data_IF_681964369355
#
_entry.id   IF_681964369355
#
_cell.length_a   1.000
_cell.length_b   1.000
_cell.length_c   1.000
_cell.angle_alpha   90.00
_cell.angle_beta   90.00
_cell.angle_gamma   90.00
#
_symmetry.space_group_name_H-M   'P 1'
#
loop_
_entity.id
_entity.type
_entity.pdbx_description
1 polymer ?
#
# COMPACT_ATOMS: atom_id res chain seq x y z
N UNK A 1 -19.07 -2.47 1.53
CA UNK A 1 -18.11 -2.96 0.58
C UNK A 1 -18.36 -4.12 -0.11
N UNK A 2 -18.70 -3.98 -1.60
CA UNK A 2 -19.07 -6.03 -1.98
C UNK A 2 -17.93 -6.76 -1.65
N UNK A 3 -17.44 -7.86 -1.71
CA UNK A 3 -16.51 -8.57 -1.40
C UNK A 3 -14.97 -8.33 -2.67
N UNK A 4 -15.94 -8.12 -4.10
CA UNK A 4 -14.63 -8.19 -4.91
C UNK A 4 -14.57 -6.64 -4.53
N UNK A 5 -14.88 -5.56 -4.39
CA UNK A 5 -14.49 -4.30 -4.30
C UNK A 5 -13.25 -4.15 -3.48
N UNK A 6 -13.45 -4.77 -1.94
CA UNK A 6 -12.37 -4.46 -1.40
C UNK A 6 -10.65 -5.37 -1.86
N UNK A 7 -11.28 -6.95 -2.14
CA UNK A 7 -9.86 -7.55 -2.90
C UNK A 7 -9.58 -6.23 -4.15
N UNK A 8 -10.24 -5.86 -5.06
CA UNK A 8 -9.20 -5.15 -6.11
C UNK A 8 -8.95 -3.68 -5.46
N UNK A 9 -9.33 -2.84 -4.15
CA UNK A 9 -8.99 -2.08 -3.72
C UNK A 9 -7.35 -2.76 -2.48
N UNK A 10 -7.35 -3.95 -1.80
CA UNK A 10 -6.29 -4.24 -1.36
C UNK A 10 -5.26 -4.94 -2.47
N UNK A 11 -5.77 -4.98 -4.16
CA UNK A 11 -4.43 -5.53 -5.02
C UNK A 11 -4.09 -4.31 -5.73
N UNK A 12 -4.69 -3.25 -5.87
CA UNK A 12 -4.25 -2.01 -6.23
C UNK A 12 -3.54 -1.22 -5.54
N UNK A 13 -3.49 -1.04 -4.04
CA UNK A 13 -2.91 -1.10 -2.98
C UNK A 13 -1.58 -1.75 -3.05
N UNK A 14 -1.49 -3.29 -3.41
CA UNK A 14 0.00 -3.53 -3.10
C UNK A 14 0.36 -3.24 -4.51
N UNK A 15 -0.04 -3.07 -5.40
CA UNK A 15 0.69 -2.45 -6.76
C UNK A 15 1.96 -1.01 -6.61
N UNK A 16 0.81 -0.18 -6.28
CA UNK A 16 1.33 0.98 -5.60
C UNK A 16 2.56 0.95 -5.11
N UNK A 17 2.44 -0.04 -3.39
CA UNK A 17 3.23 0.07 -2.79
C UNK A 17 4.73 -0.56 -3.08
N UNK A 18 4.66 -1.38 -4.70
CA UNK A 18 5.68 -2.31 -4.66
C UNK A 18 6.42 -1.03 -5.86
N UNK A 19 5.55 -0.89 -6.79
CA UNK A 19 6.52 0.50 -7.55
C UNK A 19 6.95 1.64 -6.43
N UNK A 20 6.50 1.83 -5.65
CA UNK A 20 6.89 2.77 -4.52
C UNK A 20 8.26 2.58 -3.87
N UNK A 21 8.10 1.32 -3.63
CA UNK A 21 9.44 0.71 -3.39
C UNK A 21 10.58 0.90 -4.44
N UNK A 22 10.92 0.48 -5.28
CA UNK A 22 11.09 0.17 -6.60
C UNK A 22 11.69 1.85 -6.30
N UNK A 23 10.48 2.86 -6.59
CA UNK A 23 11.52 3.95 -6.74
C UNK A 23 12.06 4.65 -5.56
N UNK A 24 11.78 3.90 -4.59
CA UNK A 24 12.79 4.39 -3.38
C UNK A 24 14.12 3.88 -3.30
N UNK A 25 14.14 2.75 -3.55
CA UNK A 25 15.58 1.67 -4.50
C UNK A 25 16.29 2.70 -5.74
N UNK A 26 15.41 3.13 -6.75
CA UNK A 26 16.19 4.22 -7.75
C UNK A 26 16.85 5.55 -7.02
N UNK A 27 16.25 6.34 -6.04
CA UNK A 27 16.19 7.30 -5.33
C UNK A 27 17.69 7.08 -4.50
N UNK A 28 17.60 5.58 -4.01
CA UNK A 28 18.82 5.28 -2.67
C UNK A 28 20.19 5.04 -3.58
N UNK A 29 20.12 4.44 -4.41
CA UNK A 29 21.12 4.74 -5.59
C UNK A 29 21.54 6.09 -6.34
N UNK A 30 20.57 6.71 -7.03
CA UNK A 30 21.09 8.71 -7.34
C UNK A 30 21.13 9.00 -6.23
N UNK A 31 21.60 8.63 -5.05
CA UNK A 31 21.91 9.61 -3.74
C UNK A 31 20.67 10.91 -3.55
N UNK A 32 19.47 10.50 -3.90
CA UNK A 32 18.85 11.55 -3.64
C UNK A 32 17.73 11.61 -2.54
N UNK A 33 18.46 11.82 -1.33
CA UNK A 33 17.73 11.17 -0.07
C UNK A 33 16.71 12.15 0.69
N UNK A 34 16.25 13.33 -0.36
CA UNK A 34 15.08 13.52 -0.15
C UNK A 34 14.12 13.19 -0.63
N UNK A 35 13.89 12.55 -1.79
CA UNK A 35 13.23 11.35 -2.49
C UNK A 35 12.77 10.23 -1.66
N UNK A 36 13.57 9.57 -1.10
CA UNK A 36 13.42 8.44 -0.15
C UNK A 36 12.32 8.50 1.29
N UNK A 37 12.91 9.51 1.52
CA UNK A 37 11.78 9.83 2.58
C UNK A 37 9.96 9.88 2.29
N UNK A 38 10.02 10.52 1.17
CA UNK A 38 8.68 10.77 0.59
C UNK A 38 8.40 9.80 0.12
N UNK A 39 8.92 8.38 -0.65
CA UNK A 39 8.30 7.63 -1.27
C UNK A 39 8.33 6.52 -0.09
N UNK A 40 9.06 6.53 1.12
CA UNK A 40 8.78 5.63 2.50
C UNK A 40 7.72 5.82 2.78
N UNK A 41 7.65 7.49 3.03
CA UNK A 41 6.57 7.27 3.67
C UNK A 41 4.97 7.24 3.37
N UNK A 42 5.13 7.21 2.11
CA UNK A 42 3.77 7.00 1.06
C UNK A 42 3.52 5.34 1.18
N UNK A 43 4.45 4.77 1.31
CA UNK A 43 4.62 3.11 1.10
C UNK A 43 3.88 2.87 2.03
N UNK A 44 4.73 3.58 3.32
CA UNK A 44 3.81 3.21 4.99
C UNK A 44 2.25 3.24 5.08
N UNK A 45 2.14 4.91 4.86
CA UNK A 45 0.88 4.96 4.45
C UNK A 45 0.39 4.51 3.37
N UNK A 46 0.62 3.74 2.44
CA UNK A 46 -0.28 2.96 1.63
C UNK A 46 -0.14 1.22 2.32
N UNK A 47 0.79 0.99 2.84
CA UNK A 47 0.87 -0.08 3.87
C UNK A 47 -0.60 -0.33 5.09
N UNK A 48 -0.50 1.01 5.63
CA UNK A 48 -1.78 0.92 6.65
C UNK A 48 -2.97 1.10 5.98
N UNK A 49 -3.57 2.13 4.95
CA UNK A 49 -4.34 1.30 4.11
C UNK A 49 -5.36 0.33 3.90
N UNK A 50 -3.93 -0.67 3.45
CA UNK A 50 -4.18 -1.79 2.64
C UNK A 50 -4.62 -2.62 4.24
N UNK A 51 -3.84 -2.73 5.17
CA UNK A 51 -4.34 -2.89 6.14
C UNK A 51 -5.70 -3.00 6.80
N UNK A 52 -6.23 -1.84 6.58
CA UNK A 52 -7.68 -1.37 7.36
C UNK A 52 -8.45 -1.80 6.26
N UNK A 53 -8.07 -1.80 5.04
CA UNK A 53 -9.31 -2.35 3.99
C UNK A 53 -9.40 -3.94 4.56
N UNK A 54 -8.16 -4.12 4.43
CA UNK A 54 -7.81 -5.67 4.94
C UNK A 54 -9.21 -6.34 6.55
N UNK A 55 -8.85 -5.58 7.41
CA UNK A 55 -9.37 -5.42 8.51
C UNK A 55 -11.21 -5.33 8.35
N UNK A 56 -11.30 -4.26 7.40
CA UNK A 56 -12.79 -4.41 6.60
C UNK A 56 -13.31 -5.35 5.97
N UNK A 57 -12.96 -6.16 5.12
CA UNK A 57 -13.38 -7.24 4.49
C UNK A 57 -13.27 -8.28 5.41
N UNK A 58 -12.13 -8.52 6.22
CA UNK A 58 -12.33 -9.65 7.60
C UNK A 58 -13.90 -9.48 8.67
N UNK A 59 -13.73 -8.30 8.68
CA UNK A 59 -15.23 -7.80 9.39
C UNK A 59 -16.33 -7.99 8.78
N UNK A 60 -16.69 -7.95 7.39
CA UNK A 60 -17.48 -8.11 6.67
C UNK A 60 -17.80 -9.74 6.40
N UNK A 61 -17.33 -10.64 5.74
CA UNK A 61 -16.62 -12.10 5.34
C UNK A 61 -17.14 -12.82 7.06
N UNK A 62 -16.65 -12.30 8.37
CA UNK A 62 -16.73 -12.96 9.33
C UNK A 62 -17.87 -12.68 10.02
N UNK A 63 -18.56 -11.84 9.78
CA UNK A 63 -20.02 -11.35 10.67
C UNK A 63 -20.45 -12.50 9.74
N UNK A 64 -20.80 -13.12 8.80
CA UNK A 64 -22.13 -14.13 8.63
C UNK A 64 -21.95 -15.27 10.25
#
# INVERSE_FOLDING_TARGET
MGKKTCWSIIICTIIVNVVMLQWTVEAHYGREYGSILLFSGISIVSAFIALLTYLQWRKIEYKK
#
